data_IF_920389936416
#
_entry.id   IF_920389936416
#
_cell.length_a   1.000
_cell.length_b   1.000
_cell.length_c   1.000
_cell.angle_alpha   90.00
_cell.angle_beta   90.00
_cell.angle_gamma   90.00
#
_symmetry.space_group_name_H-M   'P 1'
#
loop_
_entity.id
_entity.type
_entity.pdbx_description
1 polymer ?
#
# COMPACT_ATOMS: atom_id res chain seq x y z
N UNK A 1 -25.90 20.81 -81.38
CA UNK A 1 -24.64 21.15 -81.23
C UNK A 1 -24.05 20.93 -79.95
N UNK A 2 -24.76 19.88 -78.68
CA UNK A 2 -24.75 20.08 -77.58
C UNK A 2 -23.50 18.64 -77.49
N UNK A 3 -23.28 18.25 -78.11
CA UNK A 3 -22.17 16.91 -77.80
C UNK A 3 -20.74 17.14 -77.62
N UNK A 4 -20.31 18.48 -78.40
CA UNK A 4 -19.23 18.46 -78.81
C UNK A 4 -18.26 19.73 -77.70
N UNK A 5 -19.33 19.80 -76.11
CA UNK A 5 -19.00 20.54 -75.07
C UNK A 5 -18.69 19.34 -74.30
N UNK A 6 -19.45 18.20 -74.02
CA UNK A 6 -19.42 17.20 -73.06
C UNK A 6 -17.96 15.85 -73.53
N UNK A 7 -17.39 15.86 -74.55
CA UNK A 7 -16.39 15.04 -74.96
C UNK A 7 -15.61 15.34 -74.76
N UNK A 8 -14.35 15.61 -73.53
CA UNK A 8 -13.15 16.04 -73.69
C UNK A 8 -12.19 15.62 -74.43
N UNK A 9 -12.28 14.06 -74.58
CA UNK A 9 -11.10 13.25 -75.03
C UNK A 9 -10.93 13.50 -76.60
N UNK A 10 -9.74 14.25 -77.30
CA UNK A 10 -9.43 14.64 -78.41
C UNK A 10 -9.61 13.61 -79.26
N UNK A 11 -9.86 12.22 -79.24
CA UNK A 11 -9.52 10.75 -79.63
C UNK A 11 -10.78 11.06 -79.92
N UNK A 12 -11.83 11.16 -79.28
CA UNK A 12 -13.00 10.76 -79.69
C UNK A 12 -13.78 11.92 -80.23
N UNK A 13 -13.08 13.07 -80.22
CA UNK A 13 -13.82 14.23 -80.75
C UNK A 13 -13.56 14.07 -82.64
N UNK A 14 -12.32 13.87 -82.42
CA UNK A 14 -11.64 13.57 -84.08
C UNK A 14 -12.89 12.58 -84.79
N UNK A 15 -13.11 11.48 -83.93
CA UNK A 15 -14.19 10.32 -84.52
C UNK A 15 -15.40 10.91 -84.79
N UNK A 16 -16.10 12.24 -83.85
CA UNK A 16 -17.06 12.29 -83.85
C UNK A 16 -17.40 13.35 -85.00
N UNK A 17 -16.24 13.83 -85.39
CA UNK A 17 -16.05 15.04 -86.46
C UNK A 17 -16.21 14.25 -87.54
N UNK A 18 -15.21 13.19 -87.52
CA UNK A 18 -14.97 12.05 -89.13
C UNK A 18 -16.17 11.41 -89.13
N UNK A 19 -17.32 11.08 -88.71
CA UNK A 19 -18.69 10.66 -88.70
C UNK A 19 -19.42 11.70 -88.69
N UNK A 20 -19.57 12.60 -88.46
CA UNK A 20 -20.09 13.65 -88.83
C UNK A 20 -19.97 14.10 -90.32
N UNK A 21 -18.91 14.39 -91.07
CA UNK A 21 -18.16 14.61 -92.15
C UNK A 21 -18.66 13.64 -92.96
N UNK A 22 -18.45 12.28 -92.94
CA UNK A 22 -18.81 10.81 -93.78
C UNK A 22 -20.01 11.06 -93.55
N UNK A 23 -21.27 11.27 -93.33
CA UNK A 23 -22.72 11.53 -92.80
C UNK A 23 -22.61 12.58 -93.94
N UNK A 24 -22.37 13.49 -93.87
CA UNK A 24 -22.68 14.68 -94.33
C UNK A 24 -22.23 14.73 -96.38
N UNK A 25 -21.19 13.88 -96.21
CA UNK A 25 -21.12 13.46 -97.44
C UNK A 25 -21.82 12.31 -98.07
N UNK A 26 -21.67 11.32 -97.20
CA UNK A 26 -22.99 10.23 -97.90
C UNK A 26 -23.91 10.21 -97.89
N UNK A 27 -24.70 11.60 -97.58
CA UNK A 27 -26.14 11.74 -97.70
C UNK A 27 -25.75 12.89 -99.02
N UNK A 28 -24.91 14.03 -98.95
CA UNK A 28 -25.14 14.23 -100.61
C UNK A 28 -24.92 13.84 -101.55
N UNK A 29 -24.06 12.23 -101.71
CA UNK A 29 -24.43 11.93 -102.81
C UNK A 29 -25.54 11.01 -103.32
N UNK A 30 -26.35 10.77 -102.04
CA UNK A 30 -27.74 9.92 -102.11
C UNK A 30 -28.41 11.13 -102.71
N UNK A 31 -28.36 12.26 -102.48
CA UNK A 31 -29.08 13.36 -103.09
C UNK A 31 -28.42 13.52 -104.36
N UNK A 32 -27.82 13.66 -105.04
CA UNK A 32 -27.03 13.68 -106.26
C UNK A 32 -27.11 12.85 -106.98
N UNK A 33 -27.37 11.26 -106.51
CA UNK A 33 -27.87 9.82 -107.51
C UNK A 33 -29.32 10.03 -107.44
N UNK A 34 -30.19 10.47 -106.69
CA UNK A 34 -31.47 10.72 -107.04
C UNK A 34 -31.91 11.58 -107.67
N UNK A 35 -31.25 12.88 -107.86
CA UNK A 35 -31.27 14.10 -108.51
C UNK A 35 -31.28 13.47 -110.57
N UNK A 36 -30.06 12.34 -110.52
CA UNK A 36 -29.18 12.45 -111.54
C UNK A 36 -30.35 11.00 -112.41
N UNK A 37 -31.21 10.43 -111.45
CA UNK A 37 -31.92 9.19 -111.95
C UNK A 37 -31.10 8.19 -111.84
N UNK A 38 -31.51 7.29 -112.57
CA UNK A 38 -30.98 5.47 -113.33
C UNK A 38 -29.42 6.07 -113.89
N UNK A 39 -28.90 5.23 -113.06
CA UNK A 39 -27.51 5.47 -114.10
C UNK A 39 -27.23 4.93 -115.14
N UNK A 40 -28.32 4.30 -116.06
CA UNK A 40 -27.94 4.24 -117.33
C UNK A 40 -28.11 5.31 -118.09
N UNK A 41 -29.12 6.20 -117.39
CA UNK A 41 -29.82 7.34 -118.24
C UNK A 41 -28.43 8.88 -117.75
N UNK A 42 -27.99 8.97 -116.93
CA UNK A 42 -26.98 9.90 -116.86
C UNK A 42 -26.09 10.37 -117.43
N UNK A 43 -25.74 11.17 -117.55
CA UNK A 43 -24.65 11.82 -118.66
C UNK A 43 -23.16 11.42 -118.12
N UNK A 44 -22.22 10.75 -119.40
CA UNK A 44 -21.23 10.31 -118.90
C UNK A 44 -19.89 11.40 -117.67
N UNK A 45 -20.27 12.43 -118.11
CA UNK A 45 -19.45 13.09 -116.95
C UNK A 45 -19.98 13.04 -115.28
N UNK A 46 -21.39 12.93 -115.59
CA UNK A 46 -22.15 12.73 -114.25
C UNK A 46 -21.79 11.45 -113.50
N UNK A 47 -21.98 10.64 -114.49
CA UNK A 47 -21.49 8.85 -114.04
C UNK A 47 -19.76 9.27 -113.22
N UNK A 48 -18.82 9.79 -113.89
CA UNK A 48 -17.18 9.54 -113.47
C UNK A 48 -17.58 10.99 -112.30
N UNK A 49 -18.28 12.11 -112.27
CA UNK A 49 -18.09 12.55 -110.97
C UNK A 49 -19.09 11.88 -109.27
N UNK A 50 -19.80 10.82 -109.68
CA UNK A 50 -20.31 10.28 -108.82
C UNK A 50 -19.60 8.95 -108.00
N UNK A 51 -19.03 8.49 -109.50
CA UNK A 51 -17.62 7.50 -109.02
C UNK A 51 -16.51 7.93 -108.38
N UNK A 52 -16.02 9.56 -108.81
CA UNK A 52 -15.03 10.26 -107.48
C UNK A 52 -15.94 10.38 -106.03
N UNK A 53 -16.70 10.91 -106.10
CA UNK A 53 -17.34 11.03 -105.04
C UNK A 53 -17.38 9.61 -104.06
N UNK A 54 -17.82 8.48 -104.53
CA UNK A 54 -17.97 7.30 -103.83
C UNK A 54 -16.19 6.90 -103.36
N UNK A 55 -15.22 6.80 -104.30
CA UNK A 55 -14.19 6.14 -103.55
C UNK A 55 -13.81 7.40 -103.05
N UNK A 56 -13.85 8.87 -102.32
CA UNK A 56 -13.82 9.74 -101.61
C UNK A 56 -14.84 9.17 -100.26
N UNK A 57 -15.51 8.91 -100.39
CA UNK A 57 -16.63 8.61 -99.41
C UNK A 57 -16.21 7.14 -98.17
N UNK A 58 -15.33 6.10 -99.28
CA UNK A 58 -15.06 4.45 -99.08
C UNK A 58 -13.46 5.27 -98.55
N UNK A 59 -12.93 6.19 -98.58
CA UNK A 59 -11.66 6.60 -97.90
C UNK A 59 -12.10 7.23 -96.58
N UNK A 60 -12.73 7.83 -96.20
CA UNK A 60 -13.21 8.75 -95.44
C UNK A 60 -14.07 7.31 -94.26
N UNK A 61 -14.72 6.35 -95.05
CA UNK A 61 -15.28 5.37 -94.20
C UNK A 61 -14.12 4.59 -93.25
N UNK A 62 -13.14 4.11 -94.08
CA UNK A 62 -12.04 3.81 -93.98
C UNK A 62 -11.07 4.15 -92.67
N UNK A 63 -10.83 5.63 -92.54
CA UNK A 63 -10.53 6.56 -91.54
C UNK A 63 -11.44 6.97 -90.72
N UNK A 64 -12.41 6.37 -90.46
CA UNK A 64 -13.12 6.45 -89.62
C UNK A 64 -13.49 5.31 -88.99
N UNK A 65 -13.41 4.31 -89.37
CA UNK A 65 -13.43 2.99 -88.94
C UNK A 65 -11.60 2.66 -87.98
N UNK A 66 -10.98 3.62 -88.24
CA UNK A 66 -9.09 3.10 -87.89
C UNK A 66 -9.09 4.06 -86.64
N UNK A 67 -10.31 5.50 -86.70
CA UNK A 67 -10.16 6.34 -85.72
C UNK A 67 -11.01 5.76 -84.06
N UNK A 68 -12.01 5.03 -84.58
CA UNK A 68 -13.36 4.52 -83.90
C UNK A 68 -12.36 3.27 -83.28
N UNK A 69 -11.44 2.67 -83.89
CA UNK A 69 -11.20 1.54 -83.35
C UNK A 69 -9.95 2.03 -82.36
N UNK A 70 -9.35 3.26 -82.81
CA UNK A 70 -8.26 4.03 -81.85
C UNK A 70 -8.64 4.26 -80.49
N UNK A 71 -9.84 4.82 -80.86
CA UNK A 71 -10.91 5.16 -79.27
C UNK A 71 -11.28 4.07 -78.95
N UNK A 72 -11.95 3.21 -79.05
CA UNK A 72 -12.08 1.65 -78.31
C UNK A 72 -11.27 1.41 -77.67
N UNK A 73 -9.69 1.26 -77.58
CA UNK A 73 -8.82 0.51 -77.87
C UNK A 73 -8.13 2.15 -76.73
N UNK A 74 -8.31 3.19 -76.14
CA UNK A 74 -7.94 3.69 -75.57
C UNK A 74 -8.87 3.61 -74.31
N UNK A 75 -9.86 3.71 -74.36
CA UNK A 75 -11.26 3.66 -73.38
C UNK A 75 -10.86 1.96 -72.85
N UNK A 76 -10.70 1.03 -73.29
CA UNK A 76 -10.46 -0.61 -72.71
C UNK A 76 -9.13 0.01 -72.03
N UNK A 77 -7.64 0.50 -72.28
CA UNK A 77 -6.65 0.05 -71.60
C UNK A 77 -6.68 1.89 -70.66
N UNK A 78 -7.63 2.69 -70.37
CA UNK A 78 -7.79 3.55 -69.45
C UNK A 78 -8.61 2.65 -68.29
N UNK A 79 -9.58 1.52 -68.58
CA UNK A 79 -9.94 0.47 -68.03
C UNK A 79 -9.34 -0.36 -67.29
N UNK A 80 -8.34 -0.68 -67.87
CA UNK A 80 -7.22 -1.56 -67.29
C UNK A 80 -6.55 -0.77 -66.22
N UNK A 81 -6.00 0.14 -66.93
CA UNK A 81 -5.18 1.14 -65.99
C UNK A 81 -6.11 1.51 -64.47
N UNK A 82 -7.68 1.86 -64.51
CA UNK A 82 -8.03 2.45 -63.31
C UNK A 82 -8.56 0.81 -62.38
N UNK A 83 -8.30 0.01 -62.81
CA UNK A 83 -8.75 -1.51 -62.56
C UNK A 83 -6.99 -1.84 -61.31
N UNK A 84 -6.19 -1.40 -62.00
CA UNK A 84 -4.81 -2.04 -61.61
C UNK A 84 -4.50 -0.73 -60.24
N UNK A 85 -4.80 0.73 -60.65
CA UNK A 85 -4.38 1.75 -59.75
C UNK A 85 -5.73 1.25 -58.61
N UNK A 86 -6.41 0.67 -58.82
CA UNK A 86 -7.80 0.59 -57.59
C UNK A 86 -6.98 -0.94 -56.73
N UNK A 87 -6.67 -1.81 -57.36
CA UNK A 87 -6.08 -2.55 -57.05
C UNK A 87 -4.70 -2.53 -56.09
N UNK A 88 -3.94 -1.57 -56.54
CA UNK A 88 -2.96 -0.81 -55.95
C UNK A 88 -3.74 0.00 -54.43
N UNK A 89 -4.43 0.49 -54.54
CA UNK A 89 -5.00 1.34 -53.56
C UNK A 89 -5.60 0.65 -52.68
N UNK A 90 -6.38 -0.51 -53.00
CA UNK A 90 -6.67 -1.58 -51.77
C UNK A 90 -5.66 -2.21 -50.88
N UNK A 91 -4.65 -2.56 -51.97
CA UNK A 91 -3.45 -3.63 -51.47
C UNK A 91 -2.65 -2.38 -50.49
N UNK A 92 -2.49 -1.46 -50.79
CA UNK A 92 -1.84 -0.02 -49.75
C UNK A 92 -2.97 -0.04 -48.46
N UNK A 93 -3.84 -0.04 -48.64
CA UNK A 93 -5.24 0.12 -48.09
C UNK A 93 -4.71 -0.67 -46.78
N UNK A 94 -5.55 -1.99 -47.27
CA UNK A 94 -4.65 -3.34 -46.23
C UNK A 94 -3.78 -3.06 -45.21
N UNK A 95 -2.39 -3.13 -46.11
CA UNK A 95 -0.99 -2.61 -45.28
C UNK A 95 -0.73 -1.04 -44.56
N UNK A 96 -2.04 -0.26 -44.38
CA UNK A 96 -1.87 0.60 -43.74
C UNK A 96 -3.11 0.24 -42.41
N UNK A 97 -3.92 -0.92 -42.50
CA UNK A 97 -4.67 -1.35 -41.48
C UNK A 97 -3.83 -2.23 -40.71
N UNK A 98 -3.20 -3.07 -41.11
CA UNK A 98 -2.01 -3.62 -40.46
C UNK A 98 -1.25 -3.42 -39.84
N UNK A 99 -0.47 -2.19 -40.12
CA UNK A 99 0.28 -1.25 -39.26
C UNK A 99 -0.72 -0.30 -38.09
N UNK A 100 -1.58 0.22 -38.44
CA UNK A 100 -2.88 0.81 -37.21
C UNK A 100 -2.91 -0.23 -36.38
N UNK A 101 -3.38 -1.69 -36.62
CA UNK A 101 -3.65 -2.55 -35.49
C UNK A 101 -2.59 -3.02 -34.84
N UNK A 102 -1.18 -2.69 -35.44
CA UNK A 102 0.04 -2.97 -34.51
C UNK A 102 0.41 -2.11 -33.97
N UNK A 103 0.05 -0.66 -33.70
CA UNK A 103 0.63 0.38 -33.29
C UNK A 103 -0.70 0.40 -32.44
N UNK A 104 -2.09 0.27 -32.43
CA UNK A 104 -3.06 -0.09 -31.35
C UNK A 104 -2.38 -1.38 -30.16
N UNK A 105 -1.86 -2.62 -30.62
CA UNK A 105 -1.58 -3.63 -30.25
C UNK A 105 -0.59 -3.33 -29.10
N UNK A 106 0.44 -2.64 -29.76
CA UNK A 106 1.97 -2.31 -28.70
C UNK A 106 1.35 -0.91 -27.84
N UNK A 107 0.72 -0.33 -28.25
CA UNK A 107 0.45 0.80 -27.24
C UNK A 107 -0.56 -0.04 -26.20
N UNK A 108 -1.15 -0.50 -26.35
CA UNK A 108 -2.08 -1.29 -25.04
C UNK A 108 -1.41 -2.18 -24.52
N UNK A 109 0.16 -3.00 -24.98
CA UNK A 109 1.11 -4.05 -24.28
C UNK A 109 2.19 -3.04 -23.00
N UNK A 110 2.23 -1.18 -23.68
CA UNK A 110 2.93 -0.62 -23.34
C UNK A 110 2.03 0.19 -22.21
N UNK A 111 0.90 0.25 -22.33
CA UNK A 111 -0.49 0.90 -21.51
C UNK A 111 -0.25 -0.53 -20.05
N UNK A 112 0.10 -1.55 -20.46
CA UNK A 112 -0.16 -2.72 -19.73
C UNK A 112 0.50 -2.87 -18.59
N UNK A 113 1.99 -2.72 -19.43
CA UNK A 113 3.35 -2.91 -18.64
C UNK A 113 3.75 -1.74 -17.66
N UNK A 114 3.29 0.07 -18.26
CA UNK A 114 3.47 0.97 -17.69
C UNK A 114 1.92 1.26 -16.14
N UNK A 115 1.45 0.50 -16.30
CA UNK A 115 -0.05 -0.20 -14.85
C UNK A 115 0.60 -0.97 -14.28
N UNK A 116 1.44 -1.81 -14.54
CA UNK A 116 2.01 -2.67 -13.72
C UNK A 116 2.10 -2.43 -12.68
N UNK A 117 1.09 -2.25 -11.62
CA UNK A 117 1.95 -2.24 -9.86
C UNK A 117 2.67 -2.88 -9.85
N UNK A 118 3.68 -2.47 -9.36
CA UNK A 118 5.18 -3.23 -8.78
C UNK A 118 4.93 -3.77 -7.49
N UNK A 119 4.12 -4.66 -7.04
CA UNK A 119 3.73 -5.62 -5.97
C UNK A 119 4.98 -6.07 -5.69
N UNK A 120 5.42 -6.04 -4.47
CA UNK A 120 6.34 -7.03 -3.90
C UNK A 120 5.17 -8.64 -3.68
N UNK A 121 5.94 -9.76 -4.50
CA UNK A 121 5.01 -10.76 -4.16
C UNK A 121 4.30 -11.19 -3.43
N UNK A 122 3.30 -10.52 -2.58
CA UNK A 122 2.05 -10.98 -1.25
C UNK A 122 0.89 -10.04 -1.76
N UNK A 123 -0.23 -10.27 -2.45
CA UNK A 123 -1.82 -9.15 -2.30
C UNK A 123 -2.04 -9.91 -3.60
N UNK A 124 -2.59 -10.75 -3.70
CA UNK A 124 -3.89 -11.69 -4.50
C UNK A 124 -5.11 -11.86 -3.81
N UNK A 125 -5.88 -10.36 -3.04
CA UNK A 125 -6.98 -10.21 -2.72
C UNK A 125 -7.58 -9.08 -3.28
N UNK A 126 -9.30 -9.47 -3.18
CA UNK A 126 -10.04 -8.31 -2.90
C UNK A 126 -10.40 -7.57 -4.33
N UNK A 127 -10.98 -8.33 -5.20
CA UNK A 127 -12.32 -7.41 -5.64
C UNK A 127 -12.90 -6.24 -6.42
N UNK A 128 -12.84 -6.56 -7.71
CA UNK A 128 -14.05 -6.21 -8.40
C UNK A 128 -14.76 -4.54 -7.77
N UNK A 129 -14.24 -3.21 -8.55
CA UNK A 129 -15.66 -2.17 -8.26
C UNK A 129 -16.53 -2.55 -9.64
N UNK A 130 -18.07 -2.03 -9.63
CA UNK A 130 -18.59 -1.86 -11.14
C UNK A 130 -18.51 -1.12 -12.32
N UNK A 131 -18.73 -1.31 -13.26
CA UNK A 131 -18.71 -0.41 -14.54
C UNK A 131 -19.22 1.20 -14.32
N UNK A 132 -18.55 2.22 -14.83
CA UNK A 132 -19.22 3.50 -15.00
C UNK A 132 -20.09 3.18 -16.54
N UNK A 133 -21.51 3.69 -16.37
CA UNK A 133 -21.82 3.68 -17.69
C UNK A 133 -22.19 5.13 -18.03
N UNK A 134 -22.22 5.04 -19.76
CA UNK A 134 -22.14 5.67 -20.39
C UNK A 134 -22.65 7.12 -20.23
N UNK A 135 -21.88 8.09 -20.99
CA UNK A 135 -22.06 9.80 -20.58
C UNK A 135 -23.01 10.18 -21.81
N UNK A 136 -24.35 11.14 -21.70
CA UNK A 136 -25.59 11.79 -22.55
C UNK A 136 -24.86 12.55 -22.95
N UNK A 137 -25.25 12.18 -24.66
CA UNK A 137 -25.70 13.08 -25.49
C UNK A 137 -25.71 14.26 -25.76
N UNK A 138 -24.80 15.04 -26.47
CA UNK A 138 -24.57 16.87 -26.27
C UNK A 138 -26.08 17.46 -26.95
N UNK A 139 -26.25 18.52 -26.14
CA UNK A 139 -27.08 19.49 -26.80
C UNK A 139 -26.67 20.81 -27.43
N UNK A 140 -26.68 21.03 -28.81
CA UNK A 140 -26.48 22.19 -29.26
C UNK A 140 -26.83 23.65 -29.46
N UNK A 141 -26.69 24.90 -28.79
CA UNK A 141 -27.40 25.82 -28.76
C UNK A 141 -25.60 26.42 -29.30
N UNK A 142 -26.11 28.50 -29.79
CA UNK A 142 -25.72 28.83 -31.00
C UNK A 142 -24.30 30.13 -30.20
N UNK A 143 -23.54 30.05 -31.74
CA UNK A 143 -22.37 31.06 -31.35
C UNK A 143 -22.32 32.61 -31.15
N UNK A 144 -21.82 32.79 -29.96
CA UNK A 144 -21.08 34.31 -29.91
C UNK A 144 -20.32 34.14 -28.47
N UNK A 145 -18.78 34.62 -28.96
CA UNK A 145 -18.13 34.93 -28.04
C UNK A 145 -16.36 33.52 -27.89
N UNK A 146 -16.85 33.09 -29.02
CA UNK A 146 -16.18 31.67 -29.30
C UNK A 146 -14.38 31.80 -29.02
N UNK A 147 -13.81 32.64 -28.61
CA UNK A 147 -12.34 32.97 -28.74
C UNK A 147 -12.26 33.30 -26.82
N UNK A 148 -12.88 33.83 -26.32
CA UNK A 148 -12.82 33.74 -24.62
C UNK A 148 -13.09 32.17 -24.50
N UNK A 149 -14.07 31.69 -24.37
CA UNK A 149 -14.50 30.52 -23.80
C UNK A 149 -13.44 29.47 -24.30
N UNK A 150 -13.08 29.36 -25.46
CA UNK A 150 -12.04 28.55 -26.14
C UNK A 150 -10.73 28.74 -25.45
N UNK A 151 -10.58 29.77 -25.14
CA UNK A 151 -9.16 30.10 -24.34
C UNK A 151 -9.15 29.31 -22.63
N UNK A 152 -10.10 29.70 -22.24
CA UNK A 152 -10.32 30.03 -20.79
C UNK A 152 -10.68 27.74 -20.67
N UNK A 153 -11.46 27.38 -21.69
CA UNK A 153 -11.61 25.59 -21.56
C UNK A 153 -10.33 25.30 -21.62
N UNK A 154 -9.28 25.73 -22.70
CA UNK A 154 -8.19 25.09 -23.42
C UNK A 154 -6.82 24.98 -22.04
N UNK A 155 -7.26 26.28 -21.21
CA UNK A 155 -6.11 26.10 -20.33
C UNK A 155 -6.79 25.67 -19.00
N UNK A 156 -8.07 25.73 -18.73
CA UNK A 156 -7.76 24.77 -17.68
C UNK A 156 -8.35 23.08 -17.89
N UNK A 157 -8.37 23.05 -19.16
CA UNK A 157 -8.07 21.38 -19.75
C UNK A 157 -6.54 21.12 -19.44
N UNK A 158 -6.09 21.90 -20.29
CA UNK A 158 -4.34 21.65 -20.31
C UNK A 158 -3.88 21.23 -18.94
N UNK A 159 -4.61 22.40 -17.83
CA UNK A 159 -4.34 22.51 -16.47
C UNK A 159 -5.01 20.78 -15.60
N UNK A 160 -5.93 20.58 -15.97
CA UNK A 160 -6.78 19.33 -15.63
C UNK A 160 -5.92 18.06 -16.26
N UNK A 161 -5.83 18.31 -16.92
CA UNK A 161 -4.77 16.95 -18.31
C UNK A 161 -3.27 16.72 -17.13
N UNK A 162 -2.67 17.98 -16.67
CA UNK A 162 -1.60 18.03 -16.15
C UNK A 162 -1.86 17.62 -14.56
N UNK A 163 -2.63 18.03 -14.14
CA UNK A 163 -2.90 17.40 -12.79
C UNK A 163 -3.20 15.79 -12.68
N UNK A 164 -3.76 15.39 -14.06
CA UNK A 164 -4.50 14.02 -14.16
C UNK A 164 -3.08 12.90 -14.43
N UNK A 165 -2.02 13.70 -15.15
CA UNK A 165 -1.01 13.31 -15.56
C UNK A 165 -0.46 13.25 -14.53
N UNK A 166 -0.36 14.00 -13.57
CA UNK A 166 0.95 13.70 -12.63
C UNK A 166 0.24 13.08 -11.52
N UNK A 167 -1.23 13.00 -10.96
CA UNK A 167 -1.96 11.86 -10.29
C UNK A 167 -1.57 10.37 -10.86
N UNK A 168 -1.94 10.48 -12.42
CA UNK A 168 -1.74 8.85 -12.88
C UNK A 168 0.07 8.33 -12.46
N UNK A 169 0.78 9.52 -13.06
CA UNK A 169 2.38 9.40 -12.60
C UNK A 169 3.04 8.81 -11.10
N UNK A 170 1.84 9.49 -9.75
CA UNK A 170 1.89 9.42 -8.86
C UNK A 170 1.76 7.92 -8.25
N UNK A 171 2.82 7.29 -8.30
CA UNK A 171 3.06 6.21 -7.69
C UNK A 171 3.04 5.65 -5.93
N UNK A 172 2.96 4.76 -5.60
CA UNK A 172 2.85 4.59 -4.71
C UNK A 172 3.87 4.75 -3.43
N UNK A 173 5.18 4.63 -3.88
CA UNK A 173 6.24 4.76 -3.15
C UNK A 173 6.61 5.99 -2.81
N UNK A 174 5.88 6.88 -3.55
CA UNK A 174 5.95 8.50 -3.53
C UNK A 174 5.53 8.93 -2.24
N UNK A 175 4.53 8.05 -1.84
CA UNK A 175 3.56 8.23 -0.53
C UNK A 175 4.11 7.75 0.60
N UNK A 176 5.13 7.10 0.64
CA UNK A 176 6.17 6.60 1.55
C UNK A 176 6.79 7.49 2.49
N UNK A 177 6.71 8.09 4.42
CA UNK A 177 6.77 9.00 4.62
C UNK A 177 8.40 8.17 4.96
N UNK A 178 9.45 8.76 4.48
CA UNK A 178 10.72 8.39 4.25
C UNK A 178 11.52 10.00 4.85
N UNK A 179 12.13 9.82 5.41
CA UNK A 179 13.24 10.61 6.13
C UNK A 179 13.64 11.75 4.92
N UNK A 180 13.42 13.51 4.85
CA UNK A 180 13.87 14.16 4.31
C UNK A 180 15.06 13.77 3.23
N UNK A 181 15.84 14.44 1.77
CA UNK A 181 16.94 13.96 1.61
C UNK A 181 17.76 14.97 2.36
N UNK A 182 17.50 16.07 2.50
CA UNK A 182 18.80 16.75 3.38
C UNK A 182 19.18 15.98 4.40
N UNK A 183 18.31 15.56 5.37
CA UNK A 183 18.66 15.07 6.77
C UNK A 183 18.85 13.50 6.40
N UNK A 184 18.80 12.52 5.23
CA UNK A 184 19.03 11.58 5.17
C UNK A 184 20.69 11.97 4.49
N UNK A 185 21.33 12.50 3.39
CA UNK A 185 22.46 12.92 3.36
C UNK A 185 23.53 13.48 4.78
N UNK A 186 22.90 14.32 5.50
CA UNK A 186 23.48 14.86 6.70
C UNK A 186 23.80 13.42 7.49
N UNK A 187 23.19 12.55 7.59
CA UNK A 187 23.45 11.44 8.64
C UNK A 187 24.27 10.40 7.75
N UNK A 188 23.98 10.21 6.59
CA UNK A 188 24.43 9.25 5.48
C UNK A 188 25.22 9.57 4.49
N UNK A 189 26.44 10.72 4.60
CA UNK A 189 26.89 11.59 3.77
C UNK A 189 27.93 10.51 2.12
N UNK A 190 27.80 9.15 2.82
CA UNK A 190 28.72 8.48 1.55
C UNK A 190 27.53 7.80 0.92
N UNK A 191 26.41 8.80 0.95
CA UNK A 191 25.38 8.17 -0.52
C UNK A 191 25.21 9.45 -1.24
N UNK A 192 26.01 10.80 -1.26
CA UNK A 192 25.90 12.06 -1.85
C UNK A 192 26.01 11.96 -3.46
N UNK A 193 27.20 11.20 -3.84
CA UNK A 193 27.30 10.88 -5.26
C UNK A 193 26.71 9.55 -5.64
N UNK A 194 25.44 8.78 -5.25
CA UNK A 194 24.68 7.97 -5.45
C UNK A 194 23.88 8.15 -6.44
N UNK A 195 23.50 7.32 -7.41
CA UNK A 195 22.11 7.50 -8.12
C UNK A 195 21.15 7.74 -7.71
N UNK A 196 20.13 7.98 -8.24
CA UNK A 196 18.89 8.27 -7.44
C UNK A 196 17.86 7.08 -7.20
N UNK A 197 18.22 6.59 -8.11
CA UNK A 197 17.37 4.81 -7.73
C UNK A 197 18.27 4.38 -6.64
N UNK A 198 19.55 4.00 -6.74
CA UNK A 198 20.44 3.75 -5.48
C UNK A 198 20.46 4.33 -4.16
N UNK A 199 20.14 6.04 -3.96
CA UNK A 199 19.79 6.47 -2.99
C UNK A 199 18.49 6.43 -2.56
N UNK A 200 17.69 6.23 -3.38
CA UNK A 200 16.11 5.70 -2.87
C UNK A 200 15.82 4.38 -2.02
N UNK A 201 17.05 3.49 -2.87
CA UNK A 201 16.87 2.11 -2.26
C UNK A 201 17.74 2.31 -0.18
N UNK A 202 18.73 2.64 -0.54
CA UNK A 202 19.45 3.19 0.71
C UNK A 202 18.64 4.09 1.48
N UNK A 203 18.09 5.29 1.27
CA UNK A 203 16.86 5.63 2.14
C UNK A 203 15.75 4.68 2.72
N UNK A 204 15.45 3.82 1.68
CA UNK A 204 13.91 2.75 2.59
C UNK A 204 14.96 2.07 3.27
N UNK A 205 16.30 1.69 3.39
CA UNK A 205 16.48 0.31 4.27
C UNK A 205 17.11 1.31 5.57
N UNK A 206 17.48 2.61 5.12
CA UNK A 206 17.69 3.17 6.40
C UNK A 206 16.34 2.90 7.52
N UNK A 207 15.58 3.45 6.96
CA UNK A 207 13.75 3.68 7.09
C UNK A 207 13.64 2.29 7.96
N UNK A 208 13.70 1.52 7.28
CA UNK A 208 13.30 0.10 7.74
C UNK A 208 14.81 -0.63 8.71
N UNK A 209 15.81 -0.77 8.95
CA UNK A 209 16.57 -1.00 9.43
C UNK A 209 16.36 0.07 11.45
N UNK A 210 15.48 1.46 11.38
CA UNK A 210 15.28 2.41 12.37
C UNK A 210 13.77 1.63 13.19
N UNK A 211 12.94 1.33 12.49
CA UNK A 211 12.09 0.83 12.23
C UNK A 211 11.91 -0.41 13.09
N UNK A 212 12.72 -1.25 12.79
CA UNK A 212 13.02 -2.42 13.47
C UNK A 212 14.34 -2.45 14.69
N UNK A 213 14.70 -1.60 14.62
CA UNK A 213 15.23 -0.79 16.03
C UNK A 213 14.59 -0.24 17.39
N UNK A 214 13.52 0.45 16.99
CA UNK A 214 12.05 0.46 17.66
C UNK A 214 11.31 -0.31 18.08
N UNK A 215 11.12 -1.15 16.88
CA UNK A 215 10.46 -2.45 17.91
C UNK A 215 10.53 -3.36 18.73
N UNK A 216 12.18 -3.64 18.41
CA UNK A 216 12.78 -4.55 19.16
C UNK A 216 12.98 -3.53 20.49
N UNK A 217 12.86 -2.69 20.40
CA UNK A 217 13.19 -1.29 22.07
C UNK A 217 11.54 -1.56 22.51
N UNK A 218 10.90 -1.74 22.04
CA UNK A 218 9.40 -1.69 22.27
C UNK A 218 9.12 -3.27 23.07
N UNK A 219 9.47 -4.17 22.57
CA UNK A 219 9.76 -5.36 23.05
C UNK A 219 10.03 -6.07 24.23
N UNK A 220 11.41 -5.33 24.04
CA UNK A 220 12.25 -5.54 25.27
C UNK A 220 11.24 -4.71 26.26
N UNK A 221 10.98 -3.31 26.25
CA UNK A 221 9.99 -2.29 27.29
C UNK A 221 8.90 -2.89 27.77
N UNK A 222 8.19 -4.16 26.47
CA UNK A 222 7.03 -4.50 27.37
C UNK A 222 6.70 -5.68 27.98
N UNK A 223 8.33 -6.61 27.87
CA UNK A 223 8.70 -7.99 28.51
C UNK A 223 9.12 -7.06 30.22
N UNK A 224 10.17 -6.13 30.04
CA UNK A 224 10.40 -5.36 31.71
C UNK A 224 9.30 -5.09 32.56
N UNK A 225 8.23 -4.23 31.49
CA UNK A 225 6.74 -4.11 32.20
C UNK A 225 6.26 -5.02 32.59
N UNK A 226 6.03 -6.27 31.90
CA UNK A 226 5.22 -7.33 32.55
C UNK A 226 5.84 -7.89 33.34
N UNK A 227 7.69 -7.95 33.51
CA UNK A 227 7.83 -8.58 34.83
C UNK A 227 7.59 -7.86 35.74
N UNK A 228 7.70 -6.12 35.73
CA UNK A 228 7.39 -5.51 36.92
C UNK A 228 6.35 -5.65 37.46
N UNK A 229 5.39 -5.83 36.71
CA UNK A 229 3.88 -5.80 36.93
C UNK A 229 3.54 -7.58 37.61
N UNK A 230 4.57 -8.38 37.32
CA UNK A 230 4.23 -9.63 38.57
C UNK A 230 4.94 -9.38 38.96
N UNK A 231 6.39 -9.00 39.68
CA UNK A 231 7.09 -8.54 40.90
C UNK A 231 6.22 -8.06 41.68
N UNK A 232 5.38 -6.76 41.62
CA UNK A 232 4.20 -5.88 41.84
C UNK A 232 3.12 -6.61 42.91
N UNK A 233 2.71 -7.44 41.86
CA UNK A 233 1.39 -8.16 42.06
C UNK A 233 2.27 -9.59 43.25
N UNK A 234 3.33 -9.71 42.99
CA UNK A 234 3.83 -11.16 43.84
C UNK A 234 4.13 -10.44 45.21
N UNK A 235 4.98 -9.09 45.50
CA UNK A 235 4.93 -8.38 46.74
C UNK A 235 3.66 -7.99 47.10
N UNK A 236 2.67 -7.73 46.42
CA UNK A 236 1.03 -7.31 46.41
C UNK A 236 0.35 -8.74 47.91
N UNK A 237 0.83 -9.70 47.09
CA UNK A 237 0.41 -10.67 47.47
C UNK A 237 1.67 -11.58 49.20
N UNK A 238 2.47 -11.02 49.08
CA UNK A 238 2.99 -10.87 50.05
C UNK A 238 2.89 -10.71 51.43
N UNK A 239 2.64 -9.29 51.05
CA UNK A 239 2.05 -8.14 52.27
C UNK A 239 1.05 -8.91 52.61
N UNK A 240 0.32 -8.86 51.82
CA UNK A 240 -0.93 -9.42 52.77
C UNK A 240 -0.96 -10.86 53.62
N UNK A 241 -0.34 -11.86 53.12
CA UNK A 241 0.14 -13.12 53.72
C UNK A 241 0.97 -12.47 54.87
N UNK A 242 2.30 -11.09 55.37
CA UNK A 242 2.04 -10.91 56.55
C UNK A 242 1.16 -10.18 57.11
N UNK A 243 0.24 -9.48 56.85
CA UNK A 243 -0.69 -8.75 57.60
C UNK A 243 -1.59 -10.25 58.38
N UNK A 244 -1.78 -11.12 57.66
CA UNK A 244 -2.69 -12.16 58.22
C UNK A 244 -2.41 -12.83 59.38
N UNK A 245 -0.90 -13.21 58.98
CA UNK A 245 0.75 -13.37 59.52
C UNK A 245 0.32 -12.59 61.24
N UNK A 246 0.34 -11.47 61.12
CA UNK A 246 0.62 -10.11 62.32
C UNK A 246 -0.81 -10.37 62.62
N UNK A 247 -2.05 -10.58 62.27
CA UNK A 247 -3.72 -10.62 62.57
C UNK A 247 -3.57 -11.92 63.87
N UNK A 248 -2.94 -13.09 63.35
CA UNK A 248 -3.22 -14.18 63.69
C UNK A 248 -1.85 -14.15 65.04
N UNK A 249 -1.16 -13.45 64.91
CA UNK A 249 -0.06 -13.44 65.96
C UNK A 249 -0.82 -12.41 67.14
N UNK A 250 -1.25 -11.46 66.51
CA UNK A 250 -1.97 -10.48 67.65
C UNK A 250 -3.27 -11.45 68.42
N UNK A 251 -4.28 -12.30 67.66
CA UNK A 251 -5.02 -13.30 68.45
C UNK A 251 -4.41 -13.72 68.92
N UNK A 252 -3.32 -14.50 68.80
CA UNK A 252 -2.70 -15.40 69.50
C UNK A 252 -2.47 -14.86 71.09
N UNK A 253 -1.62 -13.90 70.63
CA UNK A 253 -0.92 -13.13 71.98
C UNK A 253 -2.06 -12.73 72.94
N UNK A 254 -3.57 -11.99 72.15
CA UNK A 254 -4.83 -12.05 73.29
C UNK A 254 -5.14 -13.45 73.82
N UNK A 255 -5.22 -14.20 73.52
CA UNK A 255 -5.65 -15.52 73.82
C UNK A 255 -4.65 -16.08 74.97
N UNK A 256 -3.46 -15.53 74.83
CA UNK A 256 -2.07 -16.17 76.03
C UNK A 256 -2.34 -15.31 76.90
N UNK A 257 -2.64 -13.70 76.98
CA UNK A 257 -2.68 -12.78 77.56
C UNK A 257 -3.97 -12.91 78.46
N UNK A 258 -5.46 -13.32 77.89
CA UNK A 258 -6.31 -13.78 78.36
C UNK A 258 -6.40 -14.91 79.20
N UNK A 259 -5.35 -16.35 78.97
CA UNK A 259 -5.23 -17.24 79.89
C UNK A 259 -5.04 -17.00 80.79
N UNK A 260 -3.45 -15.89 81.00
CA UNK A 260 -2.62 -15.49 81.63
C UNK A 260 -3.58 -15.08 82.81
N UNK A 261 -3.99 -13.67 82.43
CA UNK A 261 -5.26 -13.04 83.38
C UNK A 261 -5.75 -14.33 83.61
N UNK A 262 -6.71 -15.18 83.13
CA UNK A 262 -7.88 -16.11 84.26
C UNK A 262 -6.66 -16.90 84.86
N UNK A 263 -5.70 -17.27 85.02
CA UNK A 263 -4.80 -18.10 85.83
C UNK A 263 -4.69 -17.49 86.94
N UNK A 264 -3.74 -16.39 87.04
CA UNK A 264 -4.03 -15.50 88.39
C UNK A 264 -5.06 -14.85 88.91
N UNK A 265 -6.21 -15.02 87.74
CA UNK A 265 -7.53 -14.44 88.79
C UNK A 265 -7.74 -15.81 89.29
N UNK A 266 -7.44 -16.99 88.91
CA UNK A 266 -7.61 -18.14 89.67
C UNK A 266 -7.02 -18.36 90.81
N UNK A 267 -5.73 -18.00 90.77
CA UNK A 267 -4.83 -17.96 91.61
C UNK A 267 -5.18 -17.00 92.93
N UNK A 268 -5.93 -16.35 92.38
CA UNK A 268 -6.37 -15.42 93.37
C UNK A 268 -7.66 -15.82 94.23
N UNK A 269 -8.28 -16.86 93.51
CA UNK A 269 -9.38 -17.11 93.98
C UNK A 269 -9.07 -18.65 95.43
N UNK A 270 -7.48 -19.01 94.91
CA UNK A 270 -7.36 -20.37 96.19
C UNK A 270 -7.09 -19.88 97.12
N UNK A 271 -6.40 -18.33 97.84
CA UNK A 271 -6.33 -18.26 99.00
C UNK A 271 -6.67 -16.39 99.12
N UNK A 272 -7.79 -16.41 100.08
CA UNK A 272 -8.12 -15.20 100.35
C UNK A 272 -7.28 -14.47 101.52
N UNK A 273 -6.40 -14.81 101.84
CA UNK A 273 -5.41 -14.73 102.97
C UNK A 273 -3.67 -14.67 102.56
N UNK A 274 -2.94 -13.50 103.30
CA UNK A 274 -1.61 -13.30 102.74
C UNK A 274 -1.08 -12.90 101.22
N UNK A 275 -1.06 -12.06 100.25
CA UNK A 275 -0.15 -11.66 100.19
C UNK A 275 -0.04 -10.18 99.90
N UNK A 276 0.37 -9.56 101.31
CA UNK A 276 1.01 -7.92 101.06
C UNK A 276 2.35 -8.46 101.51
N UNK A 277 3.79 -8.30 100.44
CA UNK A 277 5.01 -8.41 101.02
C UNK A 277 6.05 -9.06 100.35
N UNK A 278 6.53 -9.05 99.19
CA UNK A 278 7.91 -8.81 99.51
C UNK A 278 8.33 -8.56 98.17
N UNK A 279 9.00 -7.42 97.91
CA UNK A 279 9.55 -6.87 96.39
C UNK A 279 8.75 -5.86 95.59
N UNK A 280 8.25 -4.86 95.79
CA UNK A 280 8.60 -3.73 94.83
C UNK A 280 9.54 -2.28 96.30
N UNK A 281 10.30 -2.21 95.51
CA UNK A 281 10.94 -0.75 96.59
C UNK A 281 9.69 0.05 96.16
N UNK A 282 9.61 1.29 96.60
CA UNK A 282 8.49 2.76 96.39
C UNK A 282 8.33 3.28 95.04
N UNK A 283 10.04 3.30 95.06
CA UNK A 283 10.32 3.83 93.75
C UNK A 283 9.72 3.84 92.46
N UNK A 284 9.73 2.41 92.18
CA UNK A 284 8.94 2.04 90.69
C UNK A 284 7.59 2.45 90.41
N UNK A 285 7.05 2.57 91.28
CA UNK A 285 5.08 2.73 91.55
C UNK A 285 4.99 4.05 90.96
N UNK A 286 6.16 5.31 91.07
CA UNK A 286 6.29 6.75 90.54
C UNK A 286 7.34 6.61 89.33
N UNK A 287 8.13 5.88 89.20
CA UNK A 287 8.66 5.55 87.86
C UNK A 287 7.20 5.06 86.68
N UNK A 288 6.59 3.42 86.53
CA UNK A 288 5.49 3.65 86.16
C UNK A 288 4.04 4.57 86.02
N UNK A 289 4.07 5.25 87.02
CA UNK A 289 2.86 6.43 87.60
C UNK A 289 3.38 7.47 86.52
N UNK A 290 4.70 8.04 86.48
CA UNK A 290 4.77 9.18 85.77
C UNK A 290 5.04 8.77 84.38
N UNK A 291 5.74 7.69 83.79
CA UNK A 291 5.64 7.07 82.51
C UNK A 291 3.93 7.31 81.78
N UNK A 292 3.31 6.72 82.35
CA UNK A 292 1.86 6.52 82.22
C UNK A 292 1.45 8.28 82.24
N UNK A 293 1.32 9.20 82.98
CA UNK A 293 1.38 10.25 82.94
C UNK A 293 1.91 11.26 81.59
N UNK A 294 3.10 11.12 81.40
CA UNK A 294 3.72 11.31 80.31
C UNK A 294 3.01 11.08 79.09
N UNK A 295 3.01 9.84 79.01
CA UNK A 295 2.20 9.04 77.35
C UNK A 295 1.09 9.56 76.94
N UNK A 296 -0.28 9.64 78.34
CA UNK A 296 -1.54 10.09 78.14
C UNK A 296 -1.55 12.20 78.14
N UNK A 297 -0.71 12.65 78.28
CA UNK A 297 -1.01 14.21 78.50
C UNK A 297 -0.03 15.00 77.36
N UNK A 298 0.77 13.91 76.52
CA UNK A 298 1.53 14.81 75.71
C UNK A 298 1.42 15.40 74.25
N UNK A 299 0.22 15.95 74.09
CA UNK A 299 -0.21 16.36 73.00
C UNK A 299 0.89 17.96 73.08
N UNK A 300 1.41 18.27 71.78
CA UNK A 300 1.76 19.44 70.67
C UNK A 300 3.15 19.11 70.02
N UNK A 301 2.41 19.43 68.68
CA UNK A 301 3.57 20.05 67.33
C UNK A 301 4.04 19.17 66.69
N UNK A 302 3.33 18.77 65.39
CA UNK A 302 3.98 19.08 63.99
C UNK A 302 5.37 19.60 63.51
N UNK A 303 5.83 18.52 62.41
CA UNK A 303 5.91 18.61 61.00
C UNK A 303 7.62 18.93 60.90
N UNK A 304 7.96 18.44 60.21
CA UNK A 304 9.35 18.49 59.10
C UNK A 304 11.07 17.99 59.74
N UNK A 305 11.11 17.52 59.21
CA UNK A 305 12.84 17.32 58.69
C UNK A 305 14.21 16.67 59.89
N UNK A 306 14.90 16.04 58.76
CA UNK A 306 16.09 15.41 59.52
C UNK A 306 15.64 13.98 60.02
N UNK A 307 16.44 13.47 59.09
CA UNK A 307 18.24 12.67 58.76
C UNK A 307 18.95 12.00 59.85
N UNK A 308 19.06 10.60 59.83
CA UNK A 308 19.85 9.60 60.70
C UNK A 308 20.90 10.66 61.33
N UNK A 309 21.10 9.88 62.65
CA UNK A 309 22.45 10.48 63.32
C UNK A 309 21.88 11.30 64.87
N UNK A 310 22.37 10.93 65.51
CA UNK A 310 22.36 11.06 67.00
C UNK A 310 20.84 11.22 67.62
N UNK A 311 20.65 10.08 68.13
CA UNK A 311 19.72 10.06 69.67
C UNK A 311 20.12 9.00 70.17
N UNK A 312 21.55 8.52 70.54
CA UNK A 312 22.09 7.61 71.21
C UNK A 312 23.13 7.84 72.35
N UNK A 313 23.18 8.73 73.06
CA UNK A 313 23.77 9.26 74.12
C UNK A 313 23.69 9.81 75.20
N UNK A 314 22.37 10.01 75.32
CA UNK A 314 21.99 10.71 77.20
C UNK A 314 20.91 9.62 77.91
N UNK A 315 21.15 8.21 77.85
CA UNK A 315 20.56 7.90 79.10
C UNK A 315 21.91 6.27 79.30
N UNK A 316 22.59 5.97 78.74
CA UNK A 316 23.48 5.06 78.82
C UNK A 316 24.24 5.49 80.53
N UNK A 317 24.36 6.13 80.70
CA UNK A 317 25.64 6.58 82.11
C UNK A 317 25.01 6.66 83.51
N UNK A 318 23.86 6.19 83.98
CA UNK A 318 23.01 6.27 84.97
C UNK A 318 22.63 4.88 85.68
N UNK A 319 22.78 3.80 84.79
CA UNK A 319 22.78 1.85 85.20
C UNK A 319 24.05 1.35 85.22
N UNK A 320 24.90 1.71 85.95
CA UNK A 320 26.07 1.04 86.19
C UNK A 320 26.60 1.35 87.67
N UNK A 321 25.65 1.74 88.11
CA UNK A 321 26.49 1.83 89.83
C UNK A 321 25.08 1.11 90.91
N UNK A 322 24.14 0.11 90.32
CA UNK A 322 23.48 -0.81 91.23
C UNK A 322 23.28 -2.26 90.86
N UNK A 323 24.38 -2.45 90.08
CA UNK A 323 24.61 -3.98 89.69
C UNK A 323 25.62 -4.47 90.70
N UNK A 324 26.03 -4.31 92.13
CA UNK A 324 26.45 -5.14 92.90
C UNK A 324 25.99 -5.29 94.21
N UNK A 325 25.12 -6.56 94.58
CA UNK A 325 25.23 -7.61 95.31
C UNK A 325 24.19 -8.52 95.15
N UNK A 326 24.53 -9.54 95.19
CA UNK A 326 23.66 -11.03 94.72
C UNK A 326 23.96 -11.78 93.95
N UNK A 327 25.16 -12.76 93.96
CA UNK A 327 25.83 -13.70 93.27
C UNK A 327 25.68 -14.95 94.23
N UNK A 328 25.05 -16.09 93.92
CA UNK A 328 25.57 -17.20 94.07
C UNK A 328 24.16 -18.28 94.35
N UNK A 329 23.55 -19.29 94.28
CA UNK A 329 24.31 -20.30 93.43
C UNK A 329 22.91 -21.59 93.61
N UNK A 330 22.36 -22.42 92.81
CA UNK A 330 23.08 -23.35 92.94
C UNK A 330 22.42 -24.97 91.59
N UNK A 331 22.88 -25.34 90.58
CA UNK A 331 22.78 -26.59 89.80
C UNK A 331 21.74 -27.39 90.15
N UNK A 332 20.98 -27.91 89.11
CA UNK A 332 21.78 -29.19 87.82
C UNK A 332 20.61 -29.32 86.85
N UNK A 333 20.52 -29.84 85.53
CA UNK A 333 21.09 -30.56 84.94
C UNK A 333 21.36 -31.00 83.50
N UNK A 334 21.93 -31.56 82.46
CA UNK A 334 22.47 -31.31 81.44
C UNK A 334 21.35 -31.94 80.73
N UNK A 335 20.79 -31.69 79.67
CA UNK A 335 21.33 -32.62 78.03
C UNK A 335 21.27 -31.82 77.19
N UNK A 336 22.16 -32.25 76.10
CA UNK A 336 23.06 -31.76 75.15
C UNK A 336 22.43 -32.14 73.73
N UNK A 337 22.26 -31.43 72.87
CA UNK A 337 22.29 -31.39 71.58
C UNK A 337 23.54 -31.95 70.81
N UNK A 338 23.85 -33.03 69.81
CA UNK A 338 24.78 -32.96 68.98
C UNK A 338 24.30 -33.49 67.87
N UNK A 339 24.08 -32.89 66.47
CA UNK A 339 25.35 -32.56 65.04
C UNK A 339 25.55 -33.44 64.61
N UNK A 340 24.79 -33.50 63.19
CA UNK A 340 25.46 -33.29 61.96
C UNK A 340 26.06 -34.79 61.82
N UNK A 341 25.97 -35.41 60.64
CA UNK A 341 27.23 -35.79 59.34
C UNK A 341 27.49 -37.04 58.80
N UNK A 342 27.08 -37.36 57.37
CA UNK A 342 27.46 -38.53 56.44
C UNK A 342 27.32 -39.70 56.91
N UNK A 343 27.25 -40.67 55.89
CA UNK A 343 27.90 -41.01 54.86
C UNK A 343 27.26 -42.72 54.78
N UNK A 344 27.48 -43.18 53.42
CA UNK A 344 27.39 -44.79 53.27
C UNK A 344 26.36 -46.00 53.33
N UNK A 345 26.38 -46.85 52.72
CA UNK A 345 26.24 -47.09 51.38
C UNK A 345 25.57 -48.90 51.49
N UNK A 346 25.81 -48.94 49.86
CA UNK A 346 24.93 -50.61 50.03
C UNK A 346 23.98 -51.47 50.66
N UNK A 347 23.02 -52.13 50.14
CA UNK A 347 23.53 -53.22 48.83
C UNK A 347 22.02 -54.25 48.44
N UNK A 348 22.21 -54.92 47.35
CA UNK A 348 21.23 -55.69 47.19
C UNK A 348 19.80 -55.45 45.65
N UNK A 349 20.19 -55.51 45.04
CA UNK A 349 19.04 -56.27 43.66
C UNK A 349 19.14 -57.94 43.68
N UNK A 350 18.54 -58.44 43.03
CA UNK A 350 17.86 -58.12 41.77
C UNK A 350 16.53 -58.82 41.41
N UNK A 351 15.97 -58.86 40.35
CA UNK A 351 15.58 -59.42 39.74
C UNK A 351 14.53 -58.97 38.20
N UNK A 352 14.76 -58.70 36.97
CA UNK A 352 14.44 -59.44 35.39
C UNK A 352 13.45 -59.37 35.25
N UNK A 353 12.76 -58.97 34.40
CA UNK A 353 12.94 -59.22 32.32
C UNK A 353 12.56 -58.45 32.05
N UNK A 354 12.95 -57.77 30.79
CA UNK A 354 13.07 -58.77 29.42
C UNK A 354 11.96 -57.75 28.60
N UNK A 355 13.14 -56.76 27.63
CA UNK A 355 13.19 -56.32 26.22
C UNK A 355 12.95 -57.49 25.69
N UNK A 356 12.58 -57.27 24.11
CA UNK A 356 12.96 -55.98 22.99
C UNK A 356 11.62 -56.87 21.91
N UNK A 357 11.44 -55.20 20.98
CA UNK A 357 11.98 -54.94 20.05
C UNK A 357 11.23 -54.12 19.13
N UNK A 358 11.88 -52.73 18.88
CA UNK A 358 11.83 -52.73 17.45
C UNK A 358 10.48 -52.52 16.43
N UNK A 359 10.20 -52.17 15.86
CA UNK A 359 10.17 -51.64 14.71
C UNK A 359 9.91 -49.78 14.06
#
# INVERSE_FOLDING_TARGET
MAIDEIVTDSNLSMVLDASRDTRVQALSLVDQIAAAGPIESASPEAQQETSKQQKLLITNLAQLRGLHRAAYFGARQTKSQTSEARQEVDRLHLQLQNLYYEQRHLQGEISACESYESVPAEALTASRGPTPTQPPKARTMPPSSDDYYRNCYQFLASKIAQELIEFRNSHTYQKLPLLPLEEFLALKPEHADDDENTLMIARIEHERSEREALEQKRMELLKRKQKLIADNKKRKDDLANLDKELEKFIDSGRQTYSKALRQERLACTQSPFLYVSRNTEPWEIYYYGFLILFLSFGEFRDEQTLSQGEFSSYYLVRMEEYAYSGRNECTTQQVSTKLRVRGASSAFGPTSKGSPSRT
#
